data_IF_401287329868
#
_entry.id   IF_401287329868
#
_cell.length_a   1.000
_cell.length_b   1.000
_cell.length_c   1.000
_cell.angle_alpha   90.00
_cell.angle_beta   90.00
_cell.angle_gamma   90.00
#
_symmetry.space_group_name_H-M   'P 1'
#
loop_
_entity.id
_entity.type
_entity.pdbx_description
1 polymer ?
#
# COMPACT_ATOMS: atom_id res chain seq x y z
N UNK A 1 5.71 -34.29 -17.38
CA UNK A 1 5.22 -34.70 -16.35
C UNK A 1 4.59 -33.62 -15.59
N UNK A 2 3.00 -33.02 -15.82
CA UNK A 2 2.24 -32.33 -14.67
C UNK A 2 2.36 -32.02 -13.45
N UNK A 3 2.56 -31.70 -12.71
CA UNK A 3 2.40 -31.65 -11.00
C UNK A 3 1.08 -31.99 -10.80
N UNK A 4 1.09 -32.99 -9.66
CA UNK A 4 -0.42 -33.20 -9.61
C UNK A 4 -1.22 -32.16 -9.04
N UNK A 5 -2.61 -32.32 -9.80
CA UNK A 5 -3.22 -30.81 -8.80
C UNK A 5 -3.42 -30.27 -7.75
N UNK A 6 -3.18 -31.34 -6.52
CA UNK A 6 -3.44 -31.26 -5.05
C UNK A 6 -1.99 -30.57 -4.74
N UNK A 7 -1.03 -31.17 -5.54
CA UNK A 7 0.27 -30.35 -4.73
C UNK A 7 0.44 -28.73 -5.61
N UNK A 8 -0.19 -28.76 -6.51
CA UNK A 8 -0.10 -27.17 -6.85
C UNK A 8 -1.48 -26.10 -6.85
N UNK A 9 -2.41 -26.87 -6.05
CA UNK A 9 -2.89 -26.09 -4.71
C UNK A 9 -2.68 -25.91 -3.45
N UNK A 10 -2.22 -26.75 -2.99
CA UNK A 10 -1.32 -26.84 -1.55
C UNK A 10 0.02 -25.62 -1.61
N UNK A 11 0.91 -25.42 -2.51
CA UNK A 11 1.88 -24.52 -2.92
C UNK A 11 1.05 -23.29 -3.14
N UNK A 12 0.19 -22.87 -3.84
CA UNK A 12 -0.64 -21.57 -4.39
C UNK A 12 -1.01 -20.99 -2.85
N UNK A 13 -1.86 -22.26 -2.16
CA UNK A 13 -2.17 -22.12 -0.81
C UNK A 13 -1.19 -20.77 -0.29
N UNK A 14 0.64 -21.57 -0.25
CA UNK A 14 1.29 -21.12 0.78
C UNK A 14 1.84 -19.99 0.22
N UNK A 15 2.04 -19.58 -1.16
CA UNK A 15 2.07 -17.96 -1.80
C UNK A 15 1.39 -17.39 -1.98
N UNK A 16 0.09 -17.77 -1.76
CA UNK A 16 -0.68 -16.27 -1.83
C UNK A 16 -0.86 -15.47 -0.63
N UNK A 17 -1.12 -14.08 -0.34
CA UNK A 17 -1.35 -13.83 0.41
C UNK A 17 -2.90 -13.14 0.09
N UNK A 18 -2.98 -13.76 1.27
CA UNK A 18 -4.54 -13.76 1.17
C UNK A 18 -5.48 -12.44 1.86
N UNK A 19 -7.16 -11.83 1.42
CA UNK A 19 -7.66 -11.17 2.22
C UNK A 19 -7.44 -10.80 2.79
N UNK A 20 -7.67 -11.83 4.02
CA UNK A 20 -7.25 -12.02 6.02
C UNK A 20 -6.09 -11.26 6.32
N UNK A 21 -4.75 -11.77 5.42
CA UNK A 21 -3.78 -11.33 5.35
C UNK A 21 -3.47 -9.65 5.59
N UNK A 22 -4.05 -8.85 4.76
CA UNK A 22 -4.11 -7.63 4.03
C UNK A 22 -4.93 -7.00 5.18
N UNK A 23 -6.30 -7.87 5.84
CA UNK A 23 -6.89 -7.22 6.54
C UNK A 23 -5.96 -6.94 8.41
N UNK A 24 -5.06 -8.00 8.18
CA UNK A 24 -4.48 -8.22 9.75
C UNK A 24 -3.40 -7.00 9.46
N UNK A 25 -2.79 -7.11 8.16
CA UNK A 25 -1.64 -5.74 8.17
C UNK A 25 -2.05 -4.18 8.35
N UNK A 26 -3.63 -3.95 7.83
CA UNK A 26 -4.47 -3.01 8.16
C UNK A 26 -4.52 -2.31 9.68
N UNK A 27 -4.51 -3.53 10.16
CA UNK A 27 -5.17 -3.66 11.98
C UNK A 27 -3.66 -3.48 12.55
N UNK A 28 -2.47 -4.13 12.06
CA UNK A 28 -1.25 -3.28 12.74
C UNK A 28 -0.82 -2.50 12.52
N UNK A 29 -1.44 -1.80 11.23
CA UNK A 29 -1.14 -0.12 10.99
C UNK A 29 -1.83 0.36 12.39
N UNK A 30 -3.10 0.48 12.35
CA UNK A 30 -4.35 0.89 13.53
C UNK A 30 -3.84 0.97 14.31
N UNK A 31 -2.79 -0.49 14.77
CA UNK A 31 -2.64 -0.65 15.97
C UNK A 31 -1.56 0.09 16.79
N UNK A 32 -0.99 0.28 15.49
CA UNK A 32 0.64 1.14 15.17
C UNK A 32 0.50 2.59 15.36
N UNK A 33 -0.26 3.19 14.62
CA UNK A 33 -1.07 4.40 14.94
C UNK A 33 -1.59 4.86 16.32
N UNK A 34 -2.54 4.19 16.77
CA UNK A 34 -3.14 4.13 18.25
C UNK A 34 -1.59 4.43 19.14
N UNK A 35 -0.89 3.55 19.22
CA UNK A 35 0.05 2.95 20.20
C UNK A 35 1.03 4.57 19.95
N UNK A 36 1.26 5.20 18.94
CA UNK A 36 1.84 6.83 18.83
C UNK A 36 1.13 7.75 18.15
N UNK A 37 -0.19 7.92 18.90
CA UNK A 37 -1.47 8.50 18.85
C UNK A 37 -0.97 9.49 17.58
N UNK A 38 -1.15 8.82 16.44
CA UNK A 38 -1.27 9.42 15.26
C UNK A 38 -2.62 9.14 14.51
N UNK A 39 -3.30 10.13 13.82
CA UNK A 39 -4.66 9.86 13.67
C UNK A 39 -4.71 9.99 12.34
N UNK A 40 -4.12 10.39 11.18
CA UNK A 40 -3.77 9.67 9.88
C UNK A 40 -3.10 9.58 9.56
N UNK A 41 -3.06 8.06 8.64
CA UNK A 41 -1.88 8.25 7.44
C UNK A 41 -2.29 8.20 6.04
N UNK A 42 -1.52 8.82 5.43
CA UNK A 42 -1.44 9.11 3.71
C UNK A 42 -0.52 8.39 3.20
N UNK A 43 -0.71 7.44 2.45
CA UNK A 43 0.67 6.00 1.90
C UNK A 43 0.13 6.51 0.62
N UNK A 44 1.69 6.93 -0.35
CA UNK A 44 1.73 7.03 -1.90
C UNK A 44 2.70 6.47 -2.60
N UNK A 45 3.50 5.56 -2.04
CA UNK A 45 4.65 4.78 -2.12
C UNK A 45 3.82 3.06 -2.66
N UNK A 46 4.27 2.85 -3.84
CA UNK A 46 3.21 1.62 -4.81
C UNK A 46 4.11 0.18 -3.48
N UNK A 47 4.91 0.06 -3.36
CA UNK A 47 5.29 -1.08 -2.58
C UNK A 47 4.69 -0.67 -0.94
N UNK A 48 4.46 0.47 -0.07
CA UNK A 48 3.64 0.54 0.77
C UNK A 48 1.89 0.27 0.61
N UNK A 49 1.31 0.52 -0.64
CA UNK A 49 0.44 0.73 -1.12
C UNK A 49 0.15 -0.71 -1.37
N UNK A 50 0.76 -1.38 -1.94
CA UNK A 50 0.43 -2.86 -2.01
C UNK A 50 0.75 -3.38 -1.36
N UNK A 51 1.65 -3.11 -0.42
CA UNK A 51 1.50 -3.97 1.29
C UNK A 51 0.33 -4.31 1.99
N UNK A 52 -0.47 -3.20 1.92
CA UNK A 52 -1.44 -3.09 3.30
C UNK A 52 -3.39 -3.39 1.66
N UNK A 53 -3.15 -3.14 0.42
CA UNK A 53 -4.51 -3.14 -0.24
C UNK A 53 -3.97 -4.44 -1.09
N UNK A 54 -2.58 -5.13 -1.35
CA UNK A 54 -2.73 -6.08 -2.29
C UNK A 54 -3.26 -5.99 -3.96
N UNK A 55 -3.74 -4.82 -3.71
CA UNK A 55 -3.83 -4.01 -5.27
C UNK A 55 -2.56 -3.80 -5.69
N UNK A 56 -2.55 -4.18 -7.39
CA UNK A 56 -1.26 -3.88 -7.99
C UNK A 56 -1.82 -3.78 -9.32
N UNK A 57 -0.98 -2.63 -10.08
CA UNK A 57 -1.93 -1.64 -11.72
C UNK A 57 -0.09 -1.19 -12.03
N UNK A 58 0.02 -2.00 -13.34
CA UNK A 58 0.82 -1.03 -14.10
C UNK A 58 0.70 0.22 -14.15
N UNK A 59 -0.56 0.79 -13.84
CA UNK A 59 -0.66 2.57 -13.81
C UNK A 59 0.09 3.09 -12.75
N UNK A 60 1.11 2.58 -12.33
CA UNK A 60 1.95 3.22 -11.11
C UNK A 60 2.90 3.56 -12.12
N UNK A 61 3.24 3.67 -13.36
CA UNK A 61 3.99 4.40 -14.00
C UNK A 61 3.75 5.56 -14.12
N UNK A 62 2.40 5.66 -14.28
CA UNK A 62 1.70 7.66 -14.19
C UNK A 62 1.70 8.59 -13.25
N UNK A 63 2.86 8.96 -12.90
CA UNK A 63 3.10 9.78 -11.84
C UNK A 63 2.24 11.13 -11.50
N UNK A 64 1.37 11.27 -12.84
CA UNK A 64 1.00 12.56 -12.93
C UNK A 64 -0.35 12.29 -12.62
N UNK A 65 -0.87 10.85 -12.39
CA UNK A 65 -2.20 10.55 -11.54
C UNK A 65 -2.01 9.56 -10.74
N UNK A 66 -1.35 10.13 -9.46
CA UNK A 66 -1.11 9.08 -8.13
C UNK A 66 -2.17 8.26 -7.99
N UNK A 67 -2.10 7.27 -7.20
CA UNK A 67 -2.68 6.37 -6.09
C UNK A 67 -2.12 7.52 -4.67
N UNK A 68 -3.39 7.09 -3.97
CA UNK A 68 -3.04 7.14 -2.71
C UNK A 68 -4.19 6.46 -1.58
N UNK A 69 -3.51 5.78 -0.22
CA UNK A 69 -4.32 5.29 0.42
C UNK A 69 -4.19 6.15 1.53
N UNK A 70 -5.24 6.56 2.16
CA UNK A 70 -6.16 7.40 3.62
C UNK A 70 -6.51 6.56 4.33
N UNK A 71 -5.49 5.99 5.86
CA UNK A 71 -5.87 5.37 7.03
C UNK A 71 -6.27 6.34 7.82
N UNK A 72 -7.51 6.59 8.47
CA UNK A 72 -7.99 7.40 9.59
C UNK A 72 -7.81 6.16 10.98
N UNK A 73 -7.59 6.85 12.35
CA UNK A 73 -7.21 5.69 13.00
C UNK A 73 -8.85 5.44 14.19
N UNK A 74 -9.63 6.22 13.71
CA UNK A 74 -11.50 6.00 14.08
C UNK A 74 -12.41 5.52 13.13
N UNK A 75 -11.54 5.12 11.88
CA UNK A 75 -12.65 4.30 10.68
C UNK A 75 -12.44 3.01 10.92
N UNK A 76 -12.74 2.06 10.65
CA UNK A 76 -13.10 1.20 9.92
C UNK A 76 -12.23 1.04 8.47
N UNK A 77 -13.18 1.59 7.61
CA UNK A 77 -12.70 1.72 6.23
C UNK A 77 -11.50 2.61 6.04
N UNK A 78 -10.51 2.00 4.89
CA UNK A 78 -9.78 2.44 4.21
C UNK A 78 -9.76 3.22 3.27
N UNK A 79 -9.14 4.21 2.48
CA UNK A 79 -9.51 4.99 1.36
C UNK A 79 -8.57 5.10 0.30
N UNK A 80 -9.09 4.21 -0.96
CA UNK A 80 -8.13 4.72 -1.98
C UNK A 80 -8.59 5.51 -2.88
N UNK A 81 -7.29 6.37 -2.89
CA UNK A 81 -8.11 7.91 -4.11
C UNK A 81 -7.04 7.09 -5.37
N UNK A 82 -7.78 7.06 -6.07
CA UNK A 82 -7.40 6.51 -6.99
C UNK A 82 -8.40 7.58 -8.90
N UNK A 83 -7.05 7.76 -10.02
CA UNK A 83 -8.16 8.27 -10.94
C UNK A 83 -8.92 7.55 -11.38
N UNK A 84 -9.98 8.70 -12.10
CA UNK A 84 -11.64 8.09 -12.28
C UNK A 84 -11.08 7.02 -13.80
N UNK A 85 -10.03 6.44 -14.28
CA UNK A 85 -9.82 5.95 -15.25
C UNK A 85 -9.49 4.57 -14.97
N UNK A 86 -9.00 4.44 -13.33
CA UNK A 86 -8.60 3.26 -12.72
C UNK A 86 -9.62 2.90 -11.62
N UNK A 87 -10.25 3.87 -11.20
CA UNK A 87 -11.47 3.34 -10.52
C UNK A 87 -11.99 2.38 -10.57
N UNK A 88 -12.68 2.19 -12.30
CA UNK A 88 -13.23 0.78 -12.74
C UNK A 88 -12.43 -0.11 -12.03
N UNK A 89 -11.33 -0.33 -12.53
CA UNK A 89 -10.51 -1.31 -12.69
C UNK A 89 -10.30 -2.02 -11.07
N UNK A 90 -10.67 -0.96 -9.78
CA UNK A 90 -10.32 -1.20 -8.78
C UNK A 90 -11.17 -1.84 -7.73
N UNK A 91 -12.57 -1.38 -8.20
CA UNK A 91 -14.22 -1.76 -8.00
C UNK A 91 -14.18 -3.37 -8.52
N UNK A 92 -13.50 -3.74 -9.58
CA UNK A 92 -13.63 -5.02 -9.94
C UNK A 92 -12.21 -6.12 -9.33
N UNK A 93 -11.64 -5.49 -8.91
CA UNK A 93 -10.31 -6.51 -7.89
C UNK A 93 -11.13 -7.41 -7.03
N UNK A 94 -11.61 -8.89 -6.86
CA UNK A 94 -12.27 -9.47 -6.48
C UNK A 94 -11.76 -9.84 -5.05
N UNK A 95 -10.39 -9.79 -5.05
CA UNK A 95 -9.60 -9.91 -3.41
C UNK A 95 -8.78 -8.98 -2.49
N UNK A 96 -9.97 -7.83 -2.79
CA UNK A 96 -9.52 -6.74 -2.01
C UNK A 96 -9.61 -7.28 -0.64
N UNK A 97 -8.90 -6.57 0.51
CA UNK A 97 -8.96 -6.53 1.94
C UNK A 97 -10.89 -6.11 2.30
N UNK A 98 -11.06 -6.83 3.00
CA UNK A 98 -12.64 -5.85 3.55
C UNK A 98 -12.39 -4.70 4.33
N UNK A 99 -13.02 -3.77 4.38
CA UNK A 99 -12.73 -2.40 4.68
C UNK A 99 -11.89 -1.80 3.31
N UNK A 100 -11.50 -1.99 2.68
CA UNK A 100 -10.77 -1.04 1.80
C UNK A 100 -11.80 -0.31 0.64
N UNK A 101 -12.15 0.85 0.83
CA UNK A 101 -13.00 1.07 -0.44
C UNK A 101 -12.56 2.12 -1.39
N UNK A 102 -12.98 2.78 -2.38
CA UNK A 102 -11.98 3.78 -3.29
C UNK A 102 -13.03 5.03 -3.42
N UNK A 103 -12.67 6.64 -3.11
CA UNK A 103 -12.90 7.82 -4.32
C UNK A 103 -12.30 7.95 -5.92
N UNK A 104 -13.01 7.99 -6.54
CA UNK A 104 -12.30 8.84 -7.76
C UNK A 104 -11.50 10.32 -7.85
N UNK A 105 -11.15 10.68 -8.30
CA UNK A 105 -10.72 12.02 -8.81
C UNK A 105 -10.37 11.67 -10.53
N UNK A 106 -10.80 13.12 -11.14
CA UNK A 106 -10.32 13.62 -12.46
C UNK A 106 -9.65 14.47 -12.49
N UNK A 107 -8.90 14.41 -13.51
CA UNK A 107 -7.49 14.76 -14.03
C UNK A 107 -6.10 14.82 -13.60
N UNK A 108 -5.40 15.29 -12.78
CA UNK A 108 -3.55 15.11 -12.66
C UNK A 108 -3.57 14.69 -11.25
N UNK A 109 -2.73 15.51 -10.65
CA UNK A 109 -1.94 15.19 -9.25
C UNK A 109 -2.91 16.15 -8.32
N UNK A 110 -3.49 17.46 -8.59
CA UNK A 110 -3.91 18.26 -7.85
C UNK A 110 -5.43 17.78 -7.45
N UNK A 111 -6.43 17.44 -8.58
CA UNK A 111 -7.42 16.36 -8.38
C UNK A 111 -7.02 15.35 -7.21
N UNK A 112 -6.00 14.68 -7.07
CA UNK A 112 -6.02 13.39 -6.20
C UNK A 112 -5.60 14.33 -4.87
N UNK A 113 -4.86 14.85 -4.78
CA UNK A 113 -4.40 15.70 -3.50
C UNK A 113 -5.72 16.31 -3.08
N UNK A 114 -6.77 17.33 -3.70
CA UNK A 114 -7.94 17.44 -3.03
C UNK A 114 -8.79 16.60 -2.70
N UNK A 115 -9.07 15.41 -3.47
CA UNK A 115 -9.50 14.35 -3.10
C UNK A 115 -9.03 13.74 -1.49
N UNK A 116 -7.91 13.65 -1.37
CA UNK A 116 -7.05 13.19 0.08
C UNK A 116 -7.21 13.84 1.41
N UNK A 117 -7.16 15.32 0.67
CA UNK A 117 -8.13 16.26 2.04
C UNK A 117 -9.29 16.29 2.30
N UNK A 118 -10.08 15.90 1.17
CA UNK A 118 -11.43 15.66 1.57
C UNK A 118 -11.82 14.10 2.48
N UNK A 119 -11.17 13.52 2.20
CA UNK A 119 -11.16 12.49 2.90
C UNK A 119 -10.60 12.48 4.20
N UNK A 120 -9.32 13.24 4.59
CA UNK A 120 -8.90 13.42 5.83
C UNK A 120 -10.01 14.50 6.70
N UNK A 121 -10.87 15.28 6.13
CA UNK A 121 -12.04 15.97 6.39
C UNK A 121 -13.34 15.60 7.19
N UNK A 122 -13.00 14.27 6.87
CA UNK A 122 -14.02 13.58 7.99
C UNK A 122 -13.67 12.98 9.48
N UNK A 123 -12.18 13.52 9.65
CA UNK A 123 -12.01 13.43 11.07
C UNK A 123 -11.28 14.77 11.76
N UNK A 124 -11.78 15.01 12.93
CA UNK A 124 -10.65 15.80 13.88
C UNK A 124 -9.21 15.03 13.85
N UNK A 125 -8.34 16.13 13.30
CA UNK A 125 -6.62 15.43 12.90
C UNK A 125 -5.80 16.60 13.67
N UNK A 126 -4.78 15.73 14.22
CA UNK A 126 -3.33 16.65 15.17
C UNK A 126 -2.66 15.73 14.68
N UNK A 127 -2.20 15.18 14.43
CA UNK A 127 -1.23 14.25 13.40
C UNK A 127 -1.03 13.65 12.35
N UNK A 128 -0.93 14.20 11.32
CA UNK A 128 -0.81 13.52 10.07
C UNK A 128 0.35 12.62 9.32
N UNK A 129 0.64 11.59 9.27
CA UNK A 129 1.76 11.20 9.10
C UNK A 129 1.92 10.71 7.07
N UNK A 130 3.20 11.14 6.57
CA UNK A 130 3.12 11.19 5.32
C UNK A 130 4.35 9.48 4.86
N UNK A 131 3.90 8.97 3.87
CA UNK A 131 4.84 7.91 3.70
C UNK A 131 6.45 8.15 3.35
N UNK A 132 7.02 9.54 3.61
CA UNK A 132 8.15 10.17 3.59
C UNK A 132 9.23 9.76 4.48
N UNK A 133 10.15 9.92 4.66
CA UNK A 133 11.57 9.68 5.52
C UNK A 133 12.42 8.33 5.05
N UNK A 134 13.12 7.70 6.20
CA UNK A 134 13.68 6.47 5.96
C UNK A 134 13.21 5.41 5.36
N UNK A 135 13.73 5.06 4.23
CA UNK A 135 14.01 4.45 3.12
C UNK A 135 12.01 4.03 2.57
N UNK A 136 11.31 5.46 2.61
CA UNK A 136 10.12 5.83 2.25
C UNK A 136 10.39 7.09 1.53
N UNK A 137 9.78 6.92 0.05
CA UNK A 137 9.70 7.79 -0.63
C UNK A 137 8.53 8.03 -1.60
N UNK A 138 7.40 8.13 -0.69
CA UNK A 138 6.28 8.61 -1.10
C UNK A 138 6.53 9.63 -2.21
N UNK A 139 4.99 9.97 -3.06
CA UNK A 139 5.24 10.85 -3.86
C UNK A 139 5.85 12.09 -3.58
N UNK A 140 6.10 12.84 -2.46
CA UNK A 140 6.79 14.02 -2.25
C UNK A 140 6.37 15.43 -3.24
N UNK A 141 4.83 15.63 -2.98
CA UNK A 141 3.95 16.73 -3.61
C UNK A 141 4.20 17.94 -2.43
N UNK A 142 4.45 18.98 -3.01
CA UNK A 142 4.56 19.85 -2.29
C UNK A 142 3.09 20.84 -2.23
N UNK A 143 2.21 20.17 -3.24
CA UNK A 143 0.77 20.59 -3.06
C UNK A 143 0.34 20.00 -2.24
N UNK A 144 0.61 18.68 -1.65
CA UNK A 144 -0.23 18.01 -1.07
C UNK A 144 0.40 18.64 0.52
N UNK A 145 1.81 18.70 0.75
CA UNK A 145 1.97 19.69 1.66
C UNK A 145 1.29 20.86 2.10
N UNK A 146 1.35 21.68 1.20
CA UNK A 146 0.77 23.30 1.56
C UNK A 146 -0.77 23.08 1.48
N UNK A 147 -1.88 22.39 0.86
CA UNK A 147 -2.92 21.90 1.12
C UNK A 147 -3.23 21.10 2.66
N UNK A 148 -2.48 20.43 2.89
CA UNK A 148 -2.35 19.83 4.33
C UNK A 148 -1.97 20.80 5.50
N UNK A 149 -0.73 21.47 5.06
CA UNK A 149 -1.10 22.93 6.45
C UNK A 149 -2.20 23.78 6.03
N UNK A 150 -2.52 24.02 5.04
CA UNK A 150 -3.22 25.22 4.96
C UNK A 150 -4.84 24.85 5.65
N UNK A 151 -5.20 23.47 5.43
CA UNK A 151 -6.94 23.13 5.63
C UNK A 151 -6.61 22.23 6.92
N UNK A 152 -5.66 21.78 7.67
CA UNK A 152 -5.78 21.05 9.02
C UNK A 152 -4.10 21.78 9.72
N UNK A 153 -4.43 22.92 9.81
CA UNK A 153 -3.37 24.08 10.39
C UNK A 153 -3.15 23.83 12.31
N UNK A 154 -4.10 23.00 12.92
CA UNK A 154 -3.59 22.63 13.81
C UNK A 154 -2.86 20.88 14.10
N UNK A 155 -2.42 20.66 12.92
CA UNK A 155 -2.19 19.45 12.48
C UNK A 155 -0.67 19.43 12.21
N UNK A 156 -0.09 18.34 13.26
CA UNK A 156 1.43 18.31 12.83
C UNK A 156 1.50 17.16 11.69
N UNK A 157 2.19 17.48 10.52
CA UNK A 157 3.05 16.59 9.80
C UNK A 157 3.85 15.63 10.25
N UNK A 158 4.05 14.37 10.15
CA UNK A 158 5.06 13.69 10.57
C UNK A 158 5.84 12.81 8.89
N UNK A 159 6.98 11.92 9.09
CA UNK A 159 7.72 10.88 8.22
C UNK A 159 6.61 9.60 8.91
N UNK A 160 6.46 9.00 7.99
CA UNK A 160 5.70 7.44 7.93
C UNK A 160 6.33 6.20 8.45
N UNK A 161 8.04 6.45 8.40
CA UNK A 161 8.61 4.89 8.79
C UNK A 161 8.78 4.46 9.85
N UNK A 162 8.26 5.09 10.92
CA UNK A 162 7.95 4.97 11.95
C UNK A 162 7.15 3.88 12.43
N UNK A 163 5.93 4.19 11.89
CA UNK A 163 4.74 3.35 11.36
C UNK A 163 4.55 2.29 10.24
N UNK A 164 5.66 2.33 9.71
CA UNK A 164 5.49 1.30 8.77
C UNK A 164 6.42 -0.12 8.53
N UNK A 165 7.41 0.71 9.12
CA UNK A 165 8.61 -0.56 9.17
C UNK A 165 8.90 -1.39 10.35
N UNK A 166 8.23 -1.42 11.94
CA UNK A 166 7.74 -2.22 12.45
C UNK A 166 7.01 -3.38 12.29
N UNK A 167 5.92 -3.13 10.96
CA UNK A 167 5.01 -4.03 10.77
C UNK A 167 5.81 -5.03 9.53
N UNK A 168 6.40 -4.17 8.76
CA UNK A 168 6.93 -4.78 7.24
C UNK A 168 8.14 -5.49 7.56
N UNK A 169 8.99 -5.06 9.03
CA UNK A 169 10.03 -6.15 8.92
C UNK A 169 10.45 -7.47 9.58
N UNK A 170 8.80 -7.92 10.23
CA UNK A 170 9.13 -9.34 10.26
C UNK A 170 7.69 -9.93 9.15
N UNK A 171 8.85 -10.94 8.43
CA UNK A 171 7.85 -11.11 7.48
C UNK A 171 6.93 -12.69 7.76
N UNK A 172 5.44 -12.75 6.89
CA UNK A 172 4.91 -13.97 7.51
C UNK A 172 5.18 -14.93 6.97
N UNK A 173 4.97 -16.06 7.34
CA UNK A 173 4.81 -17.13 6.67
C UNK A 173 5.07 -17.71 4.45
N UNK A 174 3.71 -16.73 4.46
CA UNK A 174 3.68 -16.60 3.21
C UNK A 174 4.67 -15.82 2.55
N UNK A 175 5.39 -14.44 3.03
CA UNK A 175 6.23 -13.82 2.63
C UNK A 175 7.52 -14.31 2.49
N UNK A 176 7.48 -15.44 3.83
CA UNK A 176 8.55 -16.04 3.64
C UNK A 176 8.58 -16.83 2.69
N UNK A 177 7.51 -17.98 2.33
CA UNK A 177 7.47 -19.21 1.16
C UNK A 177 7.61 -18.10 -0.16
N UNK A 178 7.00 -17.21 -0.28
CA UNK A 178 7.21 -16.22 -1.70
C UNK A 178 8.75 -15.73 -1.84
N UNK A 179 9.46 -15.69 -0.94
CA UNK A 179 10.92 -15.10 -0.98
C UNK A 179 11.73 -16.22 -1.48
N UNK A 180 11.40 -17.74 -0.78
CA UNK A 180 12.47 -18.52 -1.32
C UNK A 180 11.99 -19.26 -2.71
N UNK A 181 11.09 -19.21 -2.78
CA UNK A 181 10.47 -19.56 -4.17
C UNK A 181 11.61 -18.44 -5.07
N UNK A 182 11.39 -17.58 -5.29
CA UNK A 182 11.69 -16.08 -6.01
C UNK A 182 13.34 -16.72 -5.61
N UNK A 183 13.92 -16.73 -4.56
CA UNK A 183 15.36 -17.06 -4.55
C UNK A 183 15.96 -18.16 -4.96
N UNK A 184 15.02 -19.54 -5.10
CA UNK A 184 15.28 -20.70 -5.99
C UNK A 184 14.93 -20.52 -7.55
N UNK A 185 14.29 -19.19 -8.43
CA UNK A 185 14.40 -19.05 -9.27
C UNK A 185 15.52 -18.30 -9.60
N UNK A 186 16.10 -17.62 -9.07
CA UNK A 186 17.49 -16.54 -9.23
C UNK A 186 18.45 -17.38 -9.31
N UNK A 187 18.60 -18.28 -8.42
CA UNK A 187 19.62 -19.65 -8.44
C UNK A 187 19.56 -20.27 -9.72
N UNK A 188 18.40 -20.95 -9.68
CA UNK A 188 18.76 -21.50 -11.16
C UNK A 188 18.77 -20.84 -12.22
N UNK A 189 18.32 -19.25 -12.53
CA UNK A 189 18.56 -18.74 -14.01
C UNK A 189 19.92 -18.53 -13.52
N UNK A 190 20.74 -17.77 -12.45
CA UNK A 190 21.66 -17.75 -12.38
C UNK A 190 23.24 -18.77 -12.90
N UNK A 191 22.71 -19.96 -12.39
CA UNK A 191 23.69 -20.94 -12.14
C UNK A 191 23.14 -22.00 -13.97
N UNK A 192 22.30 -21.45 -15.04
CA UNK A 192 21.86 -21.42 -16.17
C UNK A 192 22.92 -20.57 -16.61
N UNK A 193 22.56 -19.40 -16.63
CA UNK A 193 23.74 -18.31 -17.41
C UNK A 193 24.53 -18.95 -17.81
N UNK A 194 25.62 -18.93 -16.12
CA UNK A 194 26.74 -19.45 -15.91
C UNK A 194 27.28 -20.92 -16.86
N UNK A 195 26.69 -21.45 -17.16
CA UNK A 195 26.41 -22.86 -17.45
C UNK A 195 27.17 -22.48 -19.64
N UNK A 196 25.99 -21.54 -19.49
CA UNK A 196 25.86 -21.27 -20.68
C UNK A 196 26.65 -20.22 -21.45
N UNK A 197 27.53 -19.42 -20.74
CA UNK A 197 28.91 -18.61 -21.08
C UNK A 197 29.90 -19.39 -21.93
N UNK A 198 29.14 -19.66 -23.03
CA UNK A 198 29.96 -19.62 -23.83
C UNK A 198 29.75 -18.80 -25.85
#
# INVERSE_FOLDING_TARGET
MPAPLIEVRHMSDRLLVRSDEYARRIDALRKCMAEQSLDAFVISDQDHFEYFTGYKSLFWISKARPYFLVVLKESDTVMVVAAAAEAKTFSQTPELPAGVMHRQYSGFIEGAVDKVVEVLGQADLRRIALDYGFESFGLGSLSLLDKLNAQFRAAQLLEGADFIWPIRMIKTPAEIAQKRLTLGIAHGAFHHCLNNLT
#
